data_IF_788420023666
#
_entry.id   IF_788420023666
#
_cell.length_a   1.000
_cell.length_b   1.000
_cell.length_c   1.000
_cell.angle_alpha   90.00
_cell.angle_beta   90.00
_cell.angle_gamma   90.00
#
_symmetry.space_group_name_H-M   'P 1'
#
loop_
_entity.id
_entity.type
_entity.pdbx_description
1 polymer ?
#
# COMPACT_ATOMS: atom_id res chain seq x y z
N UNK A 1 -19.60 -27.09 9.11
CA UNK A 1 -18.45 -27.16 10.32
C UNK A 1 -17.84 -26.38 9.86
N UNK A 2 -17.25 -25.34 10.46
CA UNK A 2 -15.77 -24.89 9.99
C UNK A 2 -14.78 -24.82 10.66
N UNK A 3 -13.71 -25.64 9.89
CA UNK A 3 -12.85 -26.50 10.24
C UNK A 3 -11.60 -25.40 10.10
N UNK A 4 -11.35 -25.19 11.56
CA UNK A 4 -9.78 -24.20 11.76
C UNK A 4 -8.68 -24.17 11.04
N UNK A 5 -8.52 -25.33 10.15
CA UNK A 5 -7.22 -25.04 9.34
C UNK A 5 -8.18 -23.98 7.77
N UNK A 6 -9.41 -23.99 7.33
CA UNK A 6 -9.96 -23.56 6.27
C UNK A 6 -9.84 -21.76 6.83
N UNK A 7 -9.68 -21.61 7.97
CA UNK A 7 -9.92 -20.19 8.83
C UNK A 7 -8.39 -19.68 8.42
N UNK A 8 -7.57 -20.45 8.95
CA UNK A 8 -5.76 -20.25 8.88
C UNK A 8 -5.77 -19.98 7.65
N UNK A 9 -6.13 -20.85 6.85
CA UNK A 9 -5.55 -20.85 5.07
C UNK A 9 -6.40 -19.43 4.08
N UNK A 10 -7.74 -18.98 4.80
CA UNK A 10 -8.43 -17.52 4.29
C UNK A 10 -7.18 -16.77 5.35
N UNK A 11 -6.98 -16.63 6.51
CA UNK A 11 -6.31 -16.25 7.37
C UNK A 11 -5.07 -15.79 6.50
N UNK A 12 -4.03 -16.99 6.48
CA UNK A 12 -2.55 -16.56 5.64
C UNK A 12 -2.86 -15.77 4.08
N UNK A 13 -4.38 -16.37 3.29
CA UNK A 13 -4.04 -15.47 1.80
C UNK A 13 -4.13 -14.21 1.90
N UNK A 14 -4.88 -13.39 2.92
CA UNK A 14 -5.16 -12.29 3.68
C UNK A 14 -4.06 -11.65 3.67
N UNK A 15 -3.63 -11.74 4.88
CA UNK A 15 -2.18 -11.60 5.00
C UNK A 15 -0.94 -11.37 4.15
N UNK A 16 -1.11 -12.41 3.13
CA UNK A 16 -0.53 -12.26 2.08
C UNK A 16 -0.84 -11.17 0.94
N UNK A 17 -1.61 -11.19 0.68
CA UNK A 17 -2.18 -10.07 0.07
C UNK A 17 -2.07 -8.79 0.25
N UNK A 18 -1.89 -8.44 1.75
CA UNK A 18 -1.99 -7.15 2.43
C UNK A 18 -0.12 -6.74 2.19
N UNK A 19 0.07 -7.80 2.43
CA UNK A 19 2.08 -7.57 2.19
C UNK A 19 2.46 -7.56 0.85
N UNK A 20 1.80 -7.88 -0.34
CA UNK A 20 2.15 -7.83 -1.91
C UNK A 20 1.62 -6.54 -2.16
N UNK A 21 0.48 -5.66 -1.61
CA UNK A 21 0.10 -4.63 -1.67
C UNK A 21 0.96 -3.59 -1.20
N UNK A 22 1.40 -3.39 0.00
CA UNK A 22 2.39 -3.33 1.03
C UNK A 22 3.44 -2.74 0.19
N UNK A 23 4.12 -3.80 -0.06
CA UNK A 23 5.81 -3.59 -1.14
C UNK A 23 5.64 -3.44 -2.26
N UNK A 24 3.94 -3.70 -3.43
CA UNK A 24 3.68 -2.48 -4.20
C UNK A 24 3.50 -1.05 -4.00
N UNK A 25 3.09 -0.73 -3.17
CA UNK A 25 3.66 0.88 -2.54
C UNK A 25 4.12 1.31 -2.28
N UNK A 26 5.17 0.66 -1.59
CA UNK A 26 6.31 0.94 -0.99
C UNK A 26 7.68 1.15 -2.74
N UNK A 27 7.28 0.60 -3.57
CA UNK A 27 8.00 0.35 -4.58
C UNK A 27 7.64 1.35 -5.37
N UNK A 28 6.48 1.63 -5.72
CA UNK A 28 5.99 3.09 -6.47
C UNK A 28 6.72 4.23 -6.00
N UNK A 29 6.26 4.70 -4.66
CA UNK A 29 7.04 5.64 -3.98
C UNK A 29 8.47 6.07 -4.12
N UNK A 30 8.99 4.62 -4.35
CA UNK A 30 10.37 4.96 -4.44
C UNK A 30 10.33 5.21 -5.88
N UNK A 31 9.80 4.58 -6.88
CA UNK A 31 10.26 5.00 -8.12
C UNK A 31 9.65 6.00 -8.26
N UNK A 32 8.78 6.91 -7.94
CA UNK A 32 8.12 8.39 -8.12
C UNK A 32 8.51 9.60 -7.26
N UNK A 33 9.11 9.17 -5.98
CA UNK A 33 9.41 10.46 -5.10
C UNK A 33 10.78 9.71 -4.70
N UNK A 34 10.96 8.58 -5.09
CA UNK A 34 12.61 8.41 -4.50
C UNK A 34 12.58 7.93 -3.28
N UNK A 35 11.73 7.85 -2.74
CA UNK A 35 11.43 7.87 -0.92
C UNK A 35 11.99 6.29 -1.07
N UNK A 36 12.99 6.10 -0.22
CA UNK A 36 12.64 4.51 0.80
C UNK A 36 12.39 4.80 1.94
N UNK A 37 11.03 4.27 2.36
CA UNK A 37 9.78 4.14 3.29
C UNK A 37 9.98 2.41 3.40
N UNK A 38 10.10 2.67 4.84
CA UNK A 38 10.16 1.43 5.53
C UNK A 38 8.04 0.69 5.67
N UNK A 39 8.51 0.01 5.39
CA UNK A 39 7.06 -1.30 5.72
C UNK A 39 6.46 -0.72 6.82
N UNK A 40 6.96 -0.26 8.06
CA UNK A 40 6.81 0.07 8.96
C UNK A 40 5.91 1.03 9.15
N UNK A 41 6.42 2.19 7.93
CA UNK A 41 5.76 3.54 8.35
C UNK A 41 4.45 3.50 7.41
N UNK A 42 4.68 2.34 6.73
CA UNK A 42 3.35 2.53 5.69
C UNK A 42 1.96 1.56 6.52
N UNK A 43 1.03 2.13 6.65
CA UNK A 43 -0.61 1.40 7.20
C UNK A 43 -1.58 1.13 5.79
N UNK A 44 -1.76 0.29 6.23
CA UNK A 44 -3.26 0.51 4.93
C UNK A 44 -4.44 -0.08 5.60
N UNK A 45 -5.62 1.06 5.66
CA UNK A 45 -6.65 0.74 6.27
C UNK A 45 -7.68 1.09 5.54
N UNK A 46 -8.82 0.72 5.49
CA UNK A 46 -9.90 0.51 4.70
C UNK A 46 -9.47 1.16 2.98
N UNK A 47 -8.60 0.49 2.89
CA UNK A 47 -8.04 0.52 1.20
C UNK A 47 -7.64 2.30 1.00
N UNK A 48 -6.90 2.98 2.58
CA UNK A 48 -6.25 4.00 2.41
C UNK A 48 -5.19 3.39 2.97
N UNK A 49 -4.03 4.13 2.23
CA UNK A 49 -2.66 4.13 2.48
C UNK A 49 -2.35 5.56 3.34
N UNK A 50 -1.63 5.27 5.01
CA UNK A 50 -1.54 6.00 5.59
C UNK A 50 0.00 5.98 5.56
N UNK A 51 0.69 7.21 5.15
CA UNK A 51 2.49 7.04 5.12
C UNK A 51 2.61 8.17 6.58
N UNK A 52 2.99 7.41 7.35
CA UNK A 52 4.02 8.09 8.44
C UNK A 52 5.54 8.66 8.33
N UNK A 53 5.74 9.52 7.09
CA UNK A 53 6.96 10.04 6.59
C UNK A 53 7.03 11.44 6.88
N UNK A 54 8.19 12.12 6.83
CA UNK A 54 8.35 13.66 7.48
C UNK A 54 8.18 14.53 6.80
N UNK A 55 7.26 15.55 6.86
CA UNK A 55 6.23 16.32 6.42
C UNK A 55 7.06 17.33 5.19
N UNK A 56 8.53 17.51 4.74
CA UNK A 56 8.69 17.76 3.65
C UNK A 56 8.69 16.52 2.79
N UNK A 57 8.60 14.96 3.04
CA UNK A 57 7.77 14.14 1.77
C UNK A 57 6.60 14.27 1.79
N UNK A 58 5.57 14.66 2.90
CA UNK A 58 4.39 14.60 2.46
C UNK A 58 3.98 15.78 1.23
N UNK A 59 4.61 17.03 1.20
CA UNK A 59 4.51 17.48 0.03
C UNK A 59 4.75 17.34 -1.29
N UNK A 60 5.68 16.33 -1.56
CA UNK A 60 5.99 15.72 -2.35
C UNK A 60 4.80 14.27 -2.79
N UNK A 61 4.69 13.71 -1.92
CA UNK A 61 3.36 13.05 -2.13
C UNK A 61 2.38 13.32 -2.76
N UNK A 62 2.09 14.19 -1.88
CA UNK A 62 0.85 15.42 -2.17
C UNK A 62 0.54 15.87 -4.08
N UNK A 63 1.68 16.28 -4.17
CA UNK A 63 2.17 17.12 -5.52
C UNK A 63 2.00 15.73 -6.70
N UNK A 64 3.08 14.74 -6.23
CA UNK A 64 2.99 13.46 -7.04
C UNK A 64 1.64 12.35 -7.00
N UNK A 65 0.79 12.75 -6.29
CA UNK A 65 -0.40 11.75 -5.79
C UNK A 65 -1.21 11.31 -6.79
N UNK A 66 -1.09 12.17 -7.93
CA UNK A 66 -1.96 11.82 -9.18
C UNK A 66 -0.85 10.82 -10.21
N UNK A 67 0.44 10.83 -10.04
CA UNK A 67 1.42 9.96 -10.46
C UNK A 67 1.31 8.87 -10.22
N UNK A 68 1.54 8.57 -8.74
CA UNK A 68 1.40 7.78 -7.60
C UNK A 68 0.02 6.96 -7.72
N UNK A 69 -1.26 7.54 -8.23
CA UNK A 69 -2.45 6.66 -8.01
C UNK A 69 -2.20 5.96 -9.61
N UNK A 70 -1.98 6.57 -10.68
CA UNK A 70 -1.61 6.18 -12.13
C UNK A 70 -0.92 5.16 -11.83
N UNK A 71 0.39 4.94 -11.25
CA UNK A 71 1.41 3.70 -11.13
C UNK A 71 0.38 3.04 -10.45
N UNK A 72 -0.14 3.00 -9.19
CA UNK A 72 -0.90 1.85 -8.64
C UNK A 72 -1.49 1.52 -9.60
N UNK A 73 -2.61 1.93 -10.39
CA UNK A 73 -3.67 1.55 -11.03
C UNK A 73 -3.31 0.44 -11.69
N UNK A 74 -1.84 1.10 -12.69
CA UNK A 74 -1.21 0.04 -13.36
C UNK A 74 -0.88 -0.75 -13.15
N UNK A 75 0.16 -1.25 -11.42
CA UNK A 75 0.31 -2.23 -10.92
C UNK A 75 -0.62 -3.51 -10.37
N UNK A 76 -1.61 -2.63 -9.71
CA UNK A 76 -2.74 -3.13 -8.83
C UNK A 76 -3.95 -3.28 -9.53
N UNK A 77 -4.37 -2.88 -10.49
CA UNK A 77 -5.54 -2.93 -10.70
C UNK A 77 -6.92 -2.46 -10.36
N UNK A 78 -7.52 -3.67 -10.31
CA UNK A 78 -9.13 -3.48 -9.31
C UNK A 78 -8.86 -3.59 -7.47
N UNK A 79 -7.22 -3.55 -7.40
CA UNK A 79 -7.01 -3.58 -6.10
C UNK A 79 -6.47 -2.68 -5.68
N UNK A 80 -6.04 -1.16 -6.01
CA UNK A 80 -5.89 0.04 -6.01
C UNK A 80 -6.39 1.16 -4.80
N UNK A 81 -5.72 1.11 -3.95
CA UNK A 81 -6.29 2.12 -2.58
C UNK A 81 -6.92 3.39 -3.02
N UNK A 82 -7.99 3.87 -2.75
CA UNK A 82 -8.89 4.31 -2.51
C UNK A 82 -8.06 6.25 -2.56
N UNK A 83 -7.46 6.36 -1.17
CA UNK A 83 -6.50 7.48 -1.17
C UNK A 83 -5.22 7.09 -0.42
N UNK A 84 -4.48 8.26 -0.29
CA UNK A 84 -3.65 8.17 0.49
C UNK A 84 -3.00 9.41 1.58
N UNK A 85 -2.83 9.35 2.66
CA UNK A 85 -2.98 10.28 3.49
C UNK A 85 -1.45 10.56 4.71
#
# INVERSE_FOLDING_TARGET
>A
MIEIKGLLLRFSNLLFSEEVKKNSIIDVLHQIVGLQIKPEDVKIKNNVIYLNIKPIYKNEVFLNKNKIFSKLKEKLGKKTPLDIL
#
